data_IF_344181286175
#
_entry.id   IF_344181286175
#
_cell.length_a   1.000
_cell.length_b   1.000
_cell.length_c   1.000
_cell.angle_alpha   90.00
_cell.angle_beta   90.00
_cell.angle_gamma   90.00
#
_symmetry.space_group_name_H-M   'P 1'
#
loop_
_entity.id
_entity.type
_entity.pdbx_description
1 polymer ?
#
# COMPACT_ATOMS: atom_id res chain seq x y z
N UNK A 1 -2.68 25.25 9.26
CA UNK A 1 -2.30 24.07 8.26
C UNK A 1 -1.00 23.62 7.55
N UNK A 2 -0.45 22.69 8.25
CA UNK A 2 1.15 22.61 7.93
C UNK A 2 1.34 22.08 6.30
N UNK A 3 1.86 22.72 5.96
CA UNK A 3 2.00 22.86 4.26
C UNK A 3 2.93 21.70 4.25
N UNK A 4 2.72 20.65 3.95
CA UNK A 4 2.97 19.33 2.89
C UNK A 4 3.34 19.97 1.67
N UNK A 5 4.46 21.18 1.52
CA UNK A 5 5.00 21.36 0.42
C UNK A 5 4.19 21.09 -1.20
N UNK A 6 3.55 21.86 -1.81
CA UNK A 6 3.10 21.62 -2.80
C UNK A 6 3.98 20.42 -3.57
N UNK A 7 5.37 20.96 -3.74
CA UNK A 7 6.25 20.22 -4.35
C UNK A 7 6.09 18.67 -3.88
N UNK A 8 5.86 18.04 -2.75
CA UNK A 8 6.06 16.49 -2.14
C UNK A 8 4.96 16.12 -2.57
N UNK A 9 3.64 16.78 -2.60
CA UNK A 9 2.14 16.22 -2.83
C UNK A 9 2.23 15.62 -4.53
N UNK A 10 3.41 16.90 -5.65
CA UNK A 10 3.09 16.62 -6.89
C UNK A 10 4.13 15.01 -6.72
N UNK A 11 4.76 15.30 -5.79
CA UNK A 11 5.92 13.97 -6.16
C UNK A 11 5.71 12.78 -5.83
N UNK A 12 4.68 13.03 -4.94
CA UNK A 12 3.86 11.72 -4.43
C UNK A 12 2.97 11.22 -5.52
N UNK A 13 2.11 12.10 -6.30
CA UNK A 13 1.28 11.85 -7.26
C UNK A 13 1.69 11.07 -8.72
N UNK A 14 3.07 11.72 -8.54
CA UNK A 14 4.50 11.78 -9.84
C UNK A 14 4.84 10.06 -9.64
N UNK A 15 5.14 9.69 -8.65
CA UNK A 15 5.44 7.86 -7.79
C UNK A 15 4.41 7.13 -8.58
N UNK A 16 3.18 7.45 -8.10
CA UNK A 16 1.79 6.55 -8.00
C UNK A 16 1.56 6.90 -9.70
N UNK A 17 1.96 7.49 -10.29
CA UNK A 17 1.94 7.66 -11.72
C UNK A 17 2.85 6.66 -12.57
N UNK A 18 3.98 6.80 -12.01
CA UNK A 18 5.21 6.23 -12.71
C UNK A 18 4.97 4.35 -11.99
N UNK A 19 4.21 4.17 -10.88
CA UNK A 19 4.26 3.03 -10.56
C UNK A 19 2.77 2.22 -11.30
N UNK A 20 1.57 2.69 -11.45
CA UNK A 20 0.45 2.47 -12.03
C UNK A 20 1.16 2.03 -13.33
N UNK A 21 1.65 3.37 -14.20
CA UNK A 21 1.91 2.86 -15.60
C UNK A 21 3.49 1.56 -15.66
N UNK A 22 4.32 2.08 -14.84
CA UNK A 22 5.37 1.08 -14.69
C UNK A 22 5.07 -0.56 -14.79
N UNK A 23 4.07 -0.82 -13.67
CA UNK A 23 3.07 -2.36 -13.29
C UNK A 23 1.65 -2.48 -14.76
N UNK A 24 1.34 -1.64 -14.67
CA UNK A 24 0.22 -1.69 -15.98
C UNK A 24 0.75 -1.77 -17.11
N UNK A 25 1.73 -1.31 -17.55
CA UNK A 25 2.53 -2.15 -19.10
C UNK A 25 2.89 -3.35 -18.81
N UNK A 26 3.95 -3.66 -17.57
CA UNK A 26 4.53 -4.99 -17.62
C UNK A 26 3.46 -6.22 -17.30
N UNK A 27 2.36 -6.14 -16.41
CA UNK A 27 1.83 -7.33 -15.77
C UNK A 27 0.03 -7.04 -16.40
N UNK A 28 -0.69 -6.09 -17.01
CA UNK A 28 -1.99 -5.97 -17.64
C UNK A 28 -2.13 -6.72 -18.94
N UNK A 29 -1.40 -6.71 -19.98
CA UNK A 29 -1.46 -7.57 -20.60
C UNK A 29 -1.82 -9.04 -20.95
N UNK A 30 -1.00 -9.76 -19.69
CA UNK A 30 -1.48 -10.79 -19.34
C UNK A 30 -2.37 -10.86 -18.70
N UNK A 31 -2.96 -9.89 -18.02
CA UNK A 31 -4.08 -10.02 -17.11
C UNK A 31 -5.32 -10.37 -17.93
N UNK A 32 -5.46 -9.35 -19.33
CA UNK A 32 -6.08 -9.25 -20.47
C UNK A 32 -6.53 -10.65 -21.16
N UNK A 33 -5.37 -11.08 -21.59
CA UNK A 33 -4.86 -12.11 -22.56
C UNK A 33 -4.51 -13.29 -22.32
N UNK A 34 -4.84 -13.90 -21.26
CA UNK A 34 -4.07 -14.90 -20.08
C UNK A 34 -4.14 -16.09 -21.25
N UNK A 35 -3.29 -16.51 -21.32
CA UNK A 35 -2.97 -18.30 -22.12
C UNK A 35 -3.99 -18.89 -21.55
N UNK A 36 -4.71 -20.08 -22.19
CA UNK A 36 -5.63 -20.64 -21.80
C UNK A 36 -4.97 -21.71 -20.84
N UNK A 37 -3.71 -22.41 -20.42
CA UNK A 37 -2.86 -23.51 -19.75
C UNK A 37 -2.23 -22.60 -18.59
N UNK A 38 -2.50 -21.25 -18.22
CA UNK A 38 -2.08 -20.41 -17.62
C UNK A 38 -2.73 -20.88 -15.87
N UNK A 39 -1.66 -21.67 -15.09
CA UNK A 39 -1.94 -22.16 -13.87
C UNK A 39 -1.23 -22.48 -13.34
N UNK A 40 0.09 -21.64 -13.07
CA UNK A 40 1.17 -21.19 -12.49
C UNK A 40 1.72 -19.96 -11.39
N UNK A 41 2.22 -20.66 -10.53
CA UNK A 41 2.63 -19.25 -9.65
C UNK A 41 2.52 -17.62 -9.61
N UNK A 42 3.02 -17.30 -11.41
CA UNK A 42 3.14 -16.43 -11.82
C UNK A 42 1.66 -15.30 -12.05
N UNK A 43 0.71 -16.25 -12.04
CA UNK A 43 -0.20 -15.62 -12.74
C UNK A 43 -0.99 -14.65 -11.35
N UNK A 44 -0.17 -16.29 -10.34
CA UNK A 44 -1.41 -15.13 -8.77
C UNK A 44 -0.05 -13.16 -8.37
N UNK A 45 1.22 -13.63 -9.01
CA UNK A 45 1.72 -12.94 -9.12
C UNK A 45 1.50 -11.42 -9.85
N UNK A 46 0.59 -12.17 -10.88
CA UNK A 46 0.36 -10.98 -12.30
C UNK A 46 -1.09 -10.47 -11.75
N UNK A 47 -1.36 -11.07 -11.07
CA UNK A 47 -3.08 -10.41 -10.59
C UNK A 47 -2.46 -9.56 -9.54
N UNK A 48 -1.86 -9.93 -8.36
CA UNK A 48 -1.98 -9.44 -7.54
C UNK A 48 -0.83 -7.43 -7.93
N UNK A 49 0.10 -7.82 -8.98
CA UNK A 49 0.84 -6.09 -9.32
C UNK A 49 0.09 -5.86 -10.10
N UNK A 50 -0.83 -6.30 -11.15
CA UNK A 50 -2.39 -6.09 -11.54
C UNK A 50 -2.71 -4.92 -10.97
N UNK A 51 -3.30 -5.62 -9.98
CA UNK A 51 -4.03 -5.09 -8.94
C UNK A 51 -3.62 -3.68 -7.90
N UNK A 52 -2.15 -4.19 -8.09
CA UNK A 52 -1.27 -2.91 -6.79
C UNK A 52 -0.58 -1.70 -8.56
N UNK A 53 -0.86 -1.94 -9.59
CA UNK A 53 -1.11 -1.05 -10.71
C UNK A 53 -2.33 -0.33 -10.40
N UNK A 54 -3.78 -0.57 -10.58
CA UNK A 54 -4.97 0.08 -10.17
C UNK A 54 -5.44 0.64 -8.88
N UNK A 55 -4.25 0.20 -7.89
CA UNK A 55 -4.53 0.82 -6.37
C UNK A 55 -3.33 2.26 -6.52
N UNK A 56 -2.35 2.27 -7.30
CA UNK A 56 -1.41 3.09 -7.56
C UNK A 56 -2.32 4.55 -8.41
N UNK A 57 -3.29 3.76 -9.20
CA UNK A 57 -3.65 4.48 -10.37
C UNK A 57 -4.57 5.41 -9.27
N UNK A 58 -5.67 4.96 -8.16
CA UNK A 58 -6.11 5.76 -7.27
C UNK A 58 -5.52 6.38 -6.36
N UNK A 59 -4.20 5.94 -6.21
CA UNK A 59 -2.97 6.71 -5.33
C UNK A 59 -2.93 7.64 -5.93
N UNK A 60 -3.02 8.17 -7.15
CA UNK A 60 -2.89 9.69 -7.90
C UNK A 60 -4.03 10.53 -7.59
N UNK A 61 -5.54 10.02 -6.89
CA UNK A 61 -6.43 10.92 -6.67
C UNK A 61 -6.08 11.39 -5.38
N UNK A 62 -5.78 9.86 -4.51
CA UNK A 62 -5.84 9.87 -2.90
C UNK A 62 -4.38 9.58 -2.00
N UNK A 63 -3.06 10.55 -2.72
CA UNK A 63 -1.59 10.48 -2.27
C UNK A 63 -1.65 10.01 -0.97
N UNK A 64 -1.76 10.94 0.07
CA UNK A 64 -1.86 10.62 1.21
C UNK A 64 -2.90 9.41 2.14
N UNK A 65 -3.91 8.96 1.99
CA UNK A 65 -4.51 7.94 2.01
C UNK A 65 -3.96 6.17 2.26
N UNK A 66 -2.99 6.89 0.63
CA UNK A 66 -2.66 5.12 0.03
C UNK A 66 -1.15 4.87 0.76
N UNK A 67 -0.72 6.04 1.42
CA UNK A 67 0.83 6.06 2.15
C UNK A 67 1.07 4.27 2.09
N UNK A 68 0.60 3.71 2.94
CA UNK A 68 0.68 2.17 3.05
C UNK A 68 1.21 1.55 1.92
N UNK A 69 0.73 1.42 0.72
CA UNK A 69 0.81 1.34 -0.79
C UNK A 69 2.31 1.28 -1.12
N UNK A 70 2.75 2.93 -0.86
CA UNK A 70 4.22 3.14 -0.95
C UNK A 70 4.86 2.38 -0.04
N UNK A 71 4.82 2.60 0.97
CA UNK A 71 5.58 1.35 1.85
C UNK A 71 5.23 -0.04 1.41
N UNK A 72 4.34 -0.94 1.21
CA UNK A 72 4.28 -2.05 1.01
C UNK A 72 5.09 -2.14 -0.47
N UNK A 73 5.32 -1.36 -1.55
CA UNK A 73 5.76 -1.32 -2.44
C UNK A 73 7.46 -1.44 -2.81
N UNK A 74 7.67 -0.64 -1.46
CA UNK A 74 9.25 -1.04 -0.56
C UNK A 74 9.12 -2.09 -0.34
N UNK A 75 8.82 -2.37 0.94
CA UNK A 75 8.84 -3.76 1.27
C UNK A 75 9.00 -4.80 1.10
N UNK A 76 7.84 -5.36 -0.03
CA UNK A 76 8.01 -6.08 -1.02
C UNK A 76 9.10 -6.19 -2.01
N UNK A 77 9.89 -4.94 -2.39
CA UNK A 77 11.08 -5.29 -3.58
C UNK A 77 12.61 -5.50 -2.90
N UNK A 78 12.67 -5.09 -1.27
CA UNK A 78 13.16 -5.16 -0.45
C UNK A 78 13.74 -6.57 -0.21
N UNK A 79 12.25 -7.16 0.14
CA UNK A 79 12.50 -9.06 0.29
C UNK A 79 12.61 -9.33 -0.59
N UNK A 80 12.32 -9.36 -1.87
CA UNK A 80 12.46 -9.86 -3.22
C UNK A 80 13.61 -9.62 -3.71
N UNK A 81 14.66 -8.44 -3.31
CA UNK A 81 16.27 -8.46 -3.55
C UNK A 81 16.63 -9.14 -2.72
N UNK A 82 16.53 -9.10 -1.11
CA UNK A 82 17.36 -9.50 -0.13
C UNK A 82 17.36 -11.05 -0.73
N UNK A 83 16.17 -11.65 -0.63
CA UNK A 83 15.59 -13.31 -1.00
C UNK A 83 16.29 -14.14 -1.87
N UNK A 84 16.14 -12.78 -3.20
CA UNK A 84 15.75 -13.83 -4.44
C UNK A 84 17.18 -13.20 -5.36
N UNK A 85 17.09 -12.06 -5.66
CA UNK A 85 17.76 -10.82 -6.45
C UNK A 85 19.33 -10.99 -5.54
N UNK A 86 19.55 -10.92 -4.81
CA UNK A 86 21.15 -11.05 -4.04
C UNK A 86 21.98 -12.06 -4.24
N UNK A 87 20.92 -13.56 -3.85
CA UNK A 87 21.38 -14.77 -4.02
C UNK A 87 21.89 -15.35 -5.96
N UNK A 88 20.65 -14.94 -6.38
CA UNK A 88 20.89 -15.01 -7.60
C UNK A 88 22.75 -14.01 -7.87
N UNK A 89 22.14 -12.90 -7.97
CA UNK A 89 23.36 -12.34 -8.35
C UNK A 89 25.04 -12.58 -8.02
N UNK A 90 24.98 -13.39 -6.52
CA UNK A 90 26.16 -13.82 -6.20
C UNK A 90 26.41 -15.08 -6.55
N UNK A 91 25.39 -15.43 -7.36
CA UNK A 91 25.31 -16.98 -8.04
C UNK A 91 25.83 -16.94 -9.24
N UNK A 92 26.27 -15.59 -10.01
CA UNK A 92 26.27 -15.15 -11.65
C UNK A 92 25.40 -15.87 -12.29
N UNK A 93 24.11 -16.15 -11.49
CA UNK A 93 22.80 -16.57 -12.43
C UNK A 93 21.94 -15.91 -12.17
N UNK A 94 21.90 -14.61 -13.46
CA UNK A 94 20.97 -13.57 -13.76
C UNK A 94 20.12 -13.76 -14.94
N UNK A 95 19.23 -14.28 -15.29
CA UNK A 95 18.36 -14.71 -16.18
C UNK A 95 17.92 -13.45 -17.06
N UNK A 96 17.69 -12.55 -17.99
CA UNK A 96 16.69 -11.86 -18.64
C UNK A 96 15.79 -11.52 -17.68
N UNK A 97 15.45 -11.99 -17.08
CA UNK A 97 13.64 -11.74 -16.36
C UNK A 97 14.83 -11.23 -14.87
N UNK A 98 15.26 -11.71 -14.24
CA UNK A 98 15.84 -11.50 -12.54
C UNK A 98 16.58 -10.30 -13.16
N UNK A 99 17.26 -10.04 -13.98
CA UNK A 99 18.02 -8.95 -14.51
C UNK A 99 17.21 -7.95 -14.18
N UNK A 100 16.23 -7.75 -15.09
CA UNK A 100 15.10 -6.88 -15.48
C UNK A 100 14.37 -6.56 -14.15
N UNK A 101 13.88 -7.75 -13.46
CA UNK A 101 13.24 -7.51 -12.04
C UNK A 101 13.86 -6.57 -11.13
N UNK A 102 15.67 -7.08 -10.85
CA UNK A 102 16.67 -6.80 -9.93
C UNK A 102 16.57 -4.97 -10.43
N UNK A 103 16.56 -4.17 -11.93
CA UNK A 103 16.58 -3.33 -12.24
C UNK A 103 15.32 -2.24 -12.01
N UNK A 104 14.35 -2.91 -12.26
CA UNK A 104 13.12 -2.28 -11.88
C UNK A 104 13.11 -2.35 -9.75
N UNK A 105 13.30 -3.11 -9.51
CA UNK A 105 13.51 -3.19 -8.33
C UNK A 105 14.04 -2.21 -7.49
N UNK A 106 15.23 -1.68 -8.27
CA UNK A 106 16.44 -0.95 -7.71
C UNK A 106 15.83 0.70 -7.99
N UNK A 107 15.54 0.68 -8.83
CA UNK A 107 14.72 1.91 -9.17
C UNK A 107 13.48 2.75 -8.21
N UNK A 108 12.96 1.37 -7.93
CA UNK A 108 12.00 1.72 -6.73
C UNK A 108 12.20 1.94 -5.63
N UNK A 109 13.53 1.15 -4.89
CA UNK A 109 14.13 1.05 -4.26
C UNK A 109 14.70 2.99 -3.68
N UNK A 110 15.39 3.35 -4.35
CA UNK A 110 15.44 4.69 -4.38
C UNK A 110 14.72 5.30 -4.97
N UNK A 111 13.83 5.54 -5.83
CA UNK A 111 12.65 6.37 -6.16
C UNK A 111 11.68 6.63 -4.64
N UNK A 112 11.34 5.44 -4.43
CA UNK A 112 9.90 5.46 -3.16
C UNK A 112 10.45 5.83 -2.02
N UNK A 113 11.55 5.83 -1.26
CA UNK A 113 12.23 6.71 -0.40
C UNK A 113 12.06 8.12 -0.77
N UNK A 114 12.30 8.29 -1.48
CA UNK A 114 12.63 10.04 -2.04
C UNK A 114 11.43 10.81 -2.11
N UNK A 115 10.31 10.09 -2.84
CA UNK A 115 9.06 10.78 -2.75
C UNK A 115 8.55 10.79 -1.71
N UNK A 116 8.87 9.50 -0.36
CA UNK A 116 7.92 9.37 0.74
C UNK A 116 7.74 10.10 1.69
N UNK A 117 7.31 11.16 2.32
CA UNK A 117 7.18 11.48 3.80
C UNK A 117 8.37 11.25 4.70
N UNK A 118 9.17 10.92 5.09
CA UNK A 118 9.37 10.16 6.38
C UNK A 118 8.93 10.71 7.20
N UNK A 119 9.19 12.02 7.44
CA UNK A 119 8.81 12.46 8.81
C UNK A 119 7.27 12.24 8.94
N UNK A 120 6.48 12.23 8.18
CA UNK A 120 4.87 11.75 8.14
C UNK A 120 4.87 10.16 8.64
N UNK A 121 5.82 9.68 7.58
CA UNK A 121 5.59 7.72 7.77
C UNK A 121 6.21 7.33 9.04
N UNK A 122 7.02 7.92 9.81
CA UNK A 122 7.51 7.61 10.99
C UNK A 122 6.51 8.03 11.80
N UNK A 123 6.26 9.49 11.95
CA UNK A 123 5.14 9.83 12.92
C UNK A 123 3.68 8.92 13.01
N UNK A 124 3.30 8.59 11.86
CA UNK A 124 2.09 7.79 11.80
C UNK A 124 2.10 6.23 12.07
N UNK A 125 3.68 5.68 11.52
CA UNK A 125 3.17 3.94 11.54
C UNK A 125 4.74 3.40 12.30
N UNK A 126 5.45 4.34 12.87
CA UNK A 126 6.13 3.84 14.20
C UNK A 126 6.19 4.95 15.46
N UNK A 127 4.96 5.55 15.41
CA UNK A 127 4.43 6.50 16.47
C UNK A 127 3.39 6.11 16.96
N UNK A 128 2.68 6.24 16.30
CA UNK A 128 0.96 5.22 16.85
C UNK A 128 0.80 4.30 16.78
N UNK A 129 0.40 4.00 18.44
CA UNK A 129 0.06 2.67 19.06
C UNK A 129 -1.31 2.41 18.17
N UNK A 130 -1.28 1.51 17.71
CA UNK A 130 -2.35 0.18 16.92
C UNK A 130 -3.40 0.23 17.60
N UNK A 131 -4.37 0.36 16.51
CA UNK A 131 -5.98 0.49 16.86
C UNK A 131 -6.02 -0.87 17.82
N UNK A 132 -6.95 -0.35 18.77
CA UNK A 132 -7.25 -1.01 20.53
C UNK A 132 -8.42 -2.24 20.14
N UNK A 133 -8.06 -3.73 20.01
CA UNK A 133 -8.70 -5.19 19.80
C UNK A 133 -10.01 -4.72 20.37
N UNK A 134 -10.21 -4.20 21.83
CA UNK A 134 -11.45 -4.20 22.17
C UNK A 134 -12.05 -2.92 22.70
N UNK A 135 -13.37 -3.06 21.96
CA UNK A 135 -14.09 -1.92 22.04
C UNK A 135 -15.16 -2.67 23.69
N UNK A 136 -15.13 -1.78 24.84
CA UNK A 136 -15.91 -1.74 25.56
C UNK A 136 -17.40 -1.87 25.32
N UNK A 137 -17.96 -2.89 25.71
CA UNK A 137 -19.28 -2.92 25.33
C UNK A 137 -20.25 -2.24 26.27
N UNK A 138 -20.14 -0.68 25.73
CA UNK A 138 -21.00 0.12 26.63
C UNK A 138 -22.25 -0.40 26.26
N UNK A 139 -23.35 -1.67 26.03
CA UNK A 139 -24.24 -2.30 26.45
C UNK A 139 -25.08 -2.59 27.74
N UNK A 140 -25.26 -1.76 28.34
CA UNK A 140 -26.18 -1.30 29.53
C UNK A 140 -26.61 0.00 29.75
N UNK A 141 -27.65 0.35 28.39
CA UNK A 141 -28.50 1.33 28.84
C UNK A 141 -29.49 1.01 29.53
N UNK A 142 -29.37 0.35 31.09
CA UNK A 142 -30.62 0.56 31.46
C UNK A 142 -31.12 2.08 31.92
N UNK A 143 -31.75 2.56 30.68
CA UNK A 143 -32.58 3.67 30.42
C UNK A 143 -33.97 3.39 30.87
N UNK A 144 -34.52 3.03 32.11
CA UNK A 144 -36.14 3.24 32.27
C UNK A 144 -36.04 3.81 33.46
N UNK A 145 -36.28 4.97 33.62
CA UNK A 145 -36.18 5.79 34.60
C UNK A 145 -37.89 6.99 33.88
N UNK A 146 -38.99 6.55 34.23
CA UNK A 146 -40.38 7.21 33.69
C UNK A 146 -40.40 8.44 34.78
N UNK A 147 -39.51 9.59 34.41
CA UNK A 147 -40.14 10.84 35.33
C UNK A 147 -41.82 11.21 35.03
N UNK A 148 -42.81 10.56 35.56
CA UNK A 148 -44.36 11.49 35.91
C UNK A 148 -44.20 12.25 37.08
N UNK A 149 -44.33 13.42 36.52
CA UNK A 149 -44.20 14.87 38.03
C UNK A 149 -45.91 14.71 38.33
N UNK A 150 -46.39 15.72 39.47
CA UNK A 150 -46.96 15.79 40.37
C UNK A 150 -48.50 15.32 40.24
N UNK A 151 -49.12 15.11 41.27
CA UNK A 151 -50.80 15.18 41.59
C UNK A 151 -51.57 15.24 42.52
N UNK A 152 -51.79 16.11 43.32
CA UNK A 152 -53.04 16.52 44.07
C UNK A 152 -53.55 15.13 44.54
N UNK A 153 -53.89 15.47 46.28
CA UNK A 153 -55.35 14.47 47.05
C UNK A 153 -54.82 14.99 48.23
N UNK A 154 -54.68 15.33 49.33
CA UNK A 154 -56.79 15.62 49.45
C UNK A 154 -56.43 14.91 51.49
#
# INVERSE_FOLDING_TARGET
>A
MHELGLTRLYLLRAMYLFIAVGLGINFWPGLIYPPPTASGPGTVVQALLGTLALLAALGVRYPVRLLPLLIFELIWKLVWVIAYGWPAWRAGHMDAYASGTLFACMIGIVLVPLALPWRYVCRTFALERGDRWLRSSDASQTGERPVVSPGRNG
#
